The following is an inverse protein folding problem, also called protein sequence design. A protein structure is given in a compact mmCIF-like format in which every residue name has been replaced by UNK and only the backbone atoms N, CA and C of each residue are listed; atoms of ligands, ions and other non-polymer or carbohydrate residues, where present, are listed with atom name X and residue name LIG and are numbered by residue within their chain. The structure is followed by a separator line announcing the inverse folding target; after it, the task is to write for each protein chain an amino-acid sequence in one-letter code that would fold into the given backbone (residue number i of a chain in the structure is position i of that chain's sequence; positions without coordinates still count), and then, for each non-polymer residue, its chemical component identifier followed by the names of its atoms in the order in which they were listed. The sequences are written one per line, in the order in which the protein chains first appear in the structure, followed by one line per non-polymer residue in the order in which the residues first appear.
data_IF_019909250640
#
_entry.id   IF_019909250640
#
_cell.length_a   1.000
_cell.length_b   1.000
_cell.length_c   1.000
_cell.angle_alpha   90.00
_cell.angle_beta   90.00
_cell.angle_gamma   90.00
#
_symmetry.space_group_name_H-M   'P 1'
#
loop_
_entity.id
_entity.type
_entity.pdbx_description
1 polymer ?
#
# COMPACT_ATOMS: atom_id res chain seq x y z
N UNK A 1 -15.42 90.61 -38.59
CA UNK A 1 -14.91 89.21 -39.38
C UNK A 1 -13.39 89.33 -38.86
N UNK A 2 -13.56 87.82 -38.63
CA UNK A 2 -12.40 87.27 -37.72
C UNK A 2 -11.09 87.12 -38.66
N UNK A 3 -9.68 87.20 -38.56
CA UNK A 3 -8.59 86.98 -39.52
C UNK A 3 -8.99 85.64 -40.08
N UNK A 4 -8.49 85.91 -41.42
CA UNK A 4 -8.68 84.48 -41.93
C UNK A 4 -7.55 83.44 -41.55
N UNK A 5 -6.65 84.02 -41.54
CA UNK A 5 -5.09 83.74 -40.87
C UNK A 5 -5.21 82.73 -39.64
N UNK A 6 -6.42 83.27 -38.42
CA UNK A 6 -6.77 82.82 -37.44
C UNK A 6 -7.74 81.64 -37.38
N UNK A 7 -8.57 81.77 -38.68
CA UNK A 7 -9.18 80.49 -39.09
C UNK A 7 -8.57 79.32 -39.64
N UNK A 8 -8.11 79.60 -40.37
CA UNK A 8 -6.73 78.30 -40.56
C UNK A 8 -5.88 77.97 -39.77
N UNK A 9 -5.44 78.39 -38.97
CA UNK A 9 -4.66 78.08 -38.14
C UNK A 9 -5.34 76.75 -37.08
N UNK A 10 -7.04 77.50 -36.72
CA UNK A 10 -7.84 76.57 -36.16
C UNK A 10 -8.04 75.24 -37.12
N UNK A 11 -8.13 75.64 -37.52
CA UNK A 11 -8.77 74.12 -39.10
C UNK A 11 -7.40 73.33 -39.10
N UNK A 12 -6.23 73.69 -39.20
CA UNK A 12 -4.94 73.18 -38.75
C UNK A 12 -4.35 72.06 -37.57
N UNK A 13 -4.70 72.77 -36.02
CA UNK A 13 -5.08 72.27 -35.39
C UNK A 13 -6.18 71.47 -35.13
N UNK A 14 -7.48 71.52 -35.56
CA UNK A 14 -8.46 70.67 -35.55
C UNK A 14 -8.34 69.10 -36.26
N UNK A 15 -7.35 69.34 -37.37
CA UNK A 15 -7.05 67.99 -38.30
C UNK A 15 -5.47 67.64 -37.12
N UNK A 16 -4.83 68.61 -36.72
CA UNK A 16 -3.87 67.78 -35.75
C UNK A 16 -4.13 66.91 -34.52
N UNK A 17 -5.60 67.19 -33.62
CA UNK A 17 -6.33 66.77 -32.95
C UNK A 17 -6.73 65.30 -33.34
N UNK A 18 -7.55 65.46 -34.73
CA UNK A 18 -8.35 64.24 -35.08
C UNK A 18 -7.42 63.05 -35.50
N UNK A 19 -5.93 63.56 -36.02
CA UNK A 19 -5.06 62.49 -36.60
C UNK A 19 -4.34 62.19 -34.89
N UNK A 20 -4.35 62.96 -33.99
CA UNK A 20 -3.96 62.53 -32.73
C UNK A 20 -5.05 61.50 -32.15
N UNK A 21 -6.28 61.57 -32.09
CA UNK A 21 -7.20 60.76 -32.00
C UNK A 21 -6.80 59.52 -32.48
N UNK A 22 -6.80 59.75 -33.68
CA UNK A 22 -7.15 58.32 -34.52
C UNK A 22 -5.67 57.06 -34.25
N UNK A 23 -4.72 57.61 -34.19
CA UNK A 23 -3.40 57.38 -33.85
C UNK A 23 -3.36 56.12 -32.54
N UNK A 24 -4.37 57.38 -31.33
CA UNK A 24 -4.14 56.71 -29.88
C UNK A 24 -5.46 56.03 -29.67
N UNK A 25 -6.19 55.44 -30.87
CA UNK A 25 -7.65 54.56 -30.96
C UNK A 25 -6.89 53.13 -31.32
N UNK A 26 -5.64 53.42 -32.66
CA UNK A 26 -4.83 52.55 -33.15
C UNK A 26 -3.70 51.58 -31.78
N UNK A 27 -3.30 52.58 -31.13
CA UNK A 27 -2.21 52.09 -30.54
C UNK A 27 -3.35 51.44 -29.00
N UNK A 28 -4.07 51.79 -29.15
CA UNK A 28 -5.21 51.33 -27.39
C UNK A 28 -5.60 50.10 -28.17
N UNK A 29 -6.04 50.05 -29.77
CA UNK A 29 -6.29 48.41 -30.31
C UNK A 29 -5.76 47.66 -30.63
N UNK A 30 -4.19 47.89 -30.77
CA UNK A 30 -3.27 46.97 -30.92
C UNK A 30 -2.54 46.42 -29.25
N UNK A 31 -2.84 47.42 -28.76
CA UNK A 31 -2.42 46.53 -27.21
C UNK A 31 -3.94 45.77 -26.39
N UNK A 32 -4.79 46.02 -26.88
CA UNK A 32 -5.92 45.34 -26.52
C UNK A 32 -6.06 43.66 -27.38
N UNK A 33 -5.60 44.02 -28.16
CA UNK A 33 -4.93 42.34 -29.13
C UNK A 33 -4.12 42.11 -29.01
N UNK A 34 -2.99 42.39 -28.35
CA UNK A 34 -2.11 41.72 -27.91
C UNK A 34 -2.09 40.98 -26.57
N UNK A 35 -3.03 41.32 -25.86
CA UNK A 35 -3.23 41.05 -24.38
C UNK A 35 -4.14 40.10 -24.57
N UNK A 36 -5.21 40.03 -25.59
CA UNK A 36 -6.09 38.90 -26.02
C UNK A 36 -5.54 37.73 -26.24
N UNK A 37 -4.51 37.71 -27.42
CA UNK A 37 -3.57 36.46 -27.65
C UNK A 37 -2.70 36.37 -27.06
N UNK A 38 -1.84 36.90 -25.35
CA UNK A 38 -1.29 36.44 -24.81
C UNK A 38 -2.52 35.46 -23.87
N UNK A 39 -3.63 35.88 -23.47
CA UNK A 39 -4.67 35.21 -23.16
C UNK A 39 -4.97 33.98 -23.90
N UNK A 40 -5.49 33.83 -24.93
CA UNK A 40 -5.39 33.07 -25.96
C UNK A 40 -4.28 32.20 -25.77
N UNK A 41 -2.85 32.13 -26.35
CA UNK A 41 -2.18 31.36 -25.66
C UNK A 41 -1.88 30.51 -24.41
N UNK A 42 -1.96 31.23 -23.30
CA UNK A 42 -1.87 30.64 -22.29
C UNK A 42 -3.60 29.99 -21.82
N UNK A 43 -4.36 29.88 -22.25
CA UNK A 43 -5.54 29.23 -22.09
C UNK A 43 -5.18 27.97 -23.24
N UNK A 44 -4.37 28.03 -24.40
CA UNK A 44 -4.13 26.65 -24.90
C UNK A 44 -3.11 25.85 -24.30
N UNK A 45 -1.81 26.25 -23.57
CA UNK A 45 -1.58 25.88 -22.87
C UNK A 45 -1.94 25.17 -21.62
N UNK A 46 -2.92 25.71 -20.96
CA UNK A 46 -3.70 25.05 -19.24
C UNK A 46 -4.24 23.93 -20.59
N UNK A 47 -5.01 24.31 -21.47
CA UNK A 47 -6.15 22.64 -22.28
C UNK A 47 -4.53 21.63 -22.57
N UNK A 48 -3.76 21.91 -23.17
CA UNK A 48 -3.04 20.94 -23.25
C UNK A 48 -3.11 20.08 -21.89
N UNK A 49 -2.14 20.93 -21.04
CA UNK A 49 -1.99 20.48 -19.67
C UNK A 49 -3.33 19.59 -19.52
N UNK A 50 -3.80 20.43 -19.07
CA UNK A 50 -5.47 19.23 -18.71
C UNK A 50 -5.66 18.47 -19.43
N UNK A 51 -5.91 18.14 -20.49
CA UNK A 51 -5.98 16.99 -21.46
C UNK A 51 -5.06 15.65 -21.28
N UNK A 52 -3.49 16.49 -21.29
CA UNK A 52 -2.59 15.67 -20.89
C UNK A 52 -2.91 14.82 -19.45
N UNK A 53 -3.10 15.35 -18.13
CA UNK A 53 -3.41 15.21 -17.12
C UNK A 53 -4.69 14.19 -16.92
N UNK A 54 -5.71 14.41 -17.61
CA UNK A 54 -7.35 13.74 -17.56
C UNK A 54 -6.35 12.15 -18.06
N UNK A 55 -5.63 12.33 -19.37
CA UNK A 55 -5.56 10.75 -20.07
C UNK A 55 -4.62 10.32 -19.16
N UNK A 56 -3.87 10.40 -17.96
CA UNK A 56 -2.88 10.02 -16.96
C UNK A 56 -3.98 9.43 -16.01
N UNK A 57 -4.78 10.37 -15.66
CA UNK A 57 -5.90 9.96 -14.74
C UNK A 57 -6.30 8.33 -15.25
N UNK A 58 -7.15 9.02 -16.61
CA UNK A 58 -7.55 7.86 -17.13
C UNK A 58 -7.04 6.16 -17.29
N UNK A 59 -5.51 6.21 -17.61
CA UNK A 59 -4.96 5.25 -17.43
C UNK A 59 -4.59 4.86 -16.22
N UNK A 60 -4.02 5.60 -15.55
CA UNK A 60 -4.38 5.28 -14.17
C UNK A 60 -5.42 4.29 -13.54
N UNK A 61 -6.18 5.03 -13.79
CA UNK A 61 -8.04 4.34 -13.62
C UNK A 61 -8.06 3.01 -14.27
N UNK A 62 -7.88 2.98 -15.05
CA UNK A 62 -8.34 1.27 -16.21
C UNK A 62 -7.31 0.38 -15.67
N UNK A 63 -5.69 0.88 -15.09
CA UNK A 63 -4.80 0.29 -14.60
C UNK A 63 -5.39 -0.74 -13.04
N UNK A 64 -6.12 0.45 -12.10
CA UNK A 64 -6.92 0.39 -11.31
C UNK A 64 -7.89 -1.13 -11.36
N UNK A 65 -8.42 -0.40 -12.58
CA UNK A 65 -9.72 -1.44 -12.89
C UNK A 65 -9.11 -2.85 -12.76
N UNK A 66 -8.66 -2.78 -13.49
CA UNK A 66 -7.87 -3.92 -14.21
C UNK A 66 -7.01 -4.80 -13.04
N UNK A 67 -6.39 -4.21 -12.31
CA UNK A 67 -5.71 -4.79 -11.07
C UNK A 67 -7.11 -5.80 -10.05
N UNK A 68 -7.76 -4.65 -9.98
CA UNK A 68 -8.83 -5.03 -9.02
C UNK A 68 -9.91 -5.86 -9.61
N UNK A 69 -10.14 -6.22 -10.79
CA UNK A 69 -10.81 -7.59 -11.83
C UNK A 69 -9.96 -8.76 -11.66
N UNK A 70 -8.56 -8.78 -11.24
CA UNK A 70 -8.23 -10.03 -10.71
C UNK A 70 -8.82 -11.29 -9.70
N UNK A 71 -9.41 -11.73 -9.61
CA UNK A 71 -9.53 -12.75 -8.29
C UNK A 71 -8.36 -12.79 -7.38
N UNK A 72 -8.26 -12.54 -6.57
CA UNK A 72 -7.29 -12.80 -5.28
C UNK A 72 -6.80 -14.54 -4.88
N UNK A 73 -7.54 -15.60 -5.87
CA UNK A 73 -7.87 -16.81 -5.70
C UNK A 73 -6.22 -17.26 -7.38
N UNK A 74 -6.71 -16.12 -7.97
CA UNK A 74 -5.55 -16.14 -9.15
C UNK A 74 -4.29 -15.82 -9.43
N UNK A 75 -4.54 -14.65 -8.52
CA UNK A 75 -3.29 -14.26 -7.54
C UNK A 75 -2.65 -15.22 -6.96
N UNK A 76 -3.46 -15.86 -5.68
CA UNK A 76 -2.78 -17.18 -4.98
C UNK A 76 -2.46 -17.74 -5.91
N UNK A 77 -2.74 -18.84 -6.62
CA UNK A 77 -2.43 -19.78 -7.08
C UNK A 77 -1.24 -19.28 -7.83
N UNK A 78 -0.80 -18.17 -8.83
CA UNK A 78 0.15 -18.39 -9.78
C UNK A 78 1.82 -17.82 -8.87
N UNK A 79 1.48 -17.15 -7.06
CA UNK A 79 1.91 -17.23 -6.18
C UNK A 79 2.56 -18.48 -5.27
N UNK A 80 1.52 -19.53 -5.44
CA UNK A 80 1.65 -20.62 -4.98
C UNK A 80 2.38 -21.85 -6.12
N UNK A 81 2.11 -21.18 -7.09
CA UNK A 81 2.76 -21.82 -8.45
C UNK A 81 4.46 -21.73 -8.44
N UNK A 82 4.68 -20.27 -8.11
CA UNK A 82 6.54 -20.03 -8.19
C UNK A 82 6.67 -19.94 -6.76
N UNK A 83 6.12 -20.30 -5.86
CA UNK A 83 6.54 -20.38 -4.14
C UNK A 83 6.88 -21.73 -3.64
N UNK A 84 5.97 -22.77 -4.38
CA UNK A 84 5.81 -24.10 -3.76
C UNK A 84 6.52 -25.04 -4.84
N UNK A 85 7.02 -24.60 -5.80
CA UNK A 85 7.79 -25.59 -6.98
C UNK A 85 9.04 -25.53 -6.68
N UNK A 86 9.56 -24.30 -6.86
CA UNK A 86 11.07 -23.91 -7.29
C UNK A 86 11.73 -23.40 -6.11
N UNK A 87 11.73 -23.10 -5.16
CA UNK A 87 12.26 -22.98 -3.35
C UNK A 87 12.39 -23.91 -2.56
N UNK A 88 13.64 -24.16 -2.19
CA UNK A 88 13.42 -25.50 -1.06
C UNK A 88 12.98 -24.66 -0.11
N UNK A 89 12.54 -25.50 1.01
CA UNK A 89 12.13 -24.86 2.45
C UNK A 89 13.36 -24.24 3.22
N UNK A 90 12.83 -22.66 3.81
CA UNK A 90 13.91 -22.02 4.44
C UNK A 90 14.61 -22.62 5.69
N UNK A 91 15.58 -22.86 5.98
CA UNK A 91 16.24 -23.16 7.00
C UNK A 91 16.61 -22.18 8.09
N UNK A 92 16.40 -22.57 9.25
CA UNK A 92 16.68 -21.35 9.84
C UNK A 92 16.99 -22.65 11.46
N UNK A 93 17.69 -22.05 12.03
CA UNK A 93 18.81 -23.08 13.65
C UNK A 93 18.19 -21.85 13.96
N UNK A 94 17.18 -22.62 15.56
CA UNK A 94 17.07 -21.66 16.67
C UNK A 94 18.33 -21.64 18.05
N UNK A 95 19.50 -22.30 17.53
CA UNK A 95 20.34 -22.04 18.73
C UNK A 95 21.32 -20.90 18.24
N UNK A 96 21.54 -20.69 17.30
CA UNK A 96 22.17 -19.48 16.79
C UNK A 96 21.79 -18.40 16.03
N UNK A 97 20.07 -18.44 15.42
CA UNK A 97 19.12 -17.69 15.27
C UNK A 97 19.93 -17.15 13.68
N UNK A 98 20.21 -18.25 12.67
CA UNK A 98 20.95 -18.00 11.40
C UNK A 98 19.72 -18.21 10.37
N UNK A 99 19.38 -17.72 9.51
CA UNK A 99 18.75 -18.21 8.35
C UNK A 99 19.32 -18.97 7.26
N UNK A 100 18.62 -19.55 6.61
CA UNK A 100 19.03 -20.26 4.83
C UNK A 100 20.86 -20.52 5.17
N UNK A 101 21.23 -21.59 6.46
CA UNK A 101 22.35 -21.31 6.33
C UNK A 101 22.82 -23.49 6.74
N UNK A 102 21.55 -23.58 7.76
CA UNK A 102 21.83 -24.89 8.53
C UNK A 102 20.14 -25.44 9.48
N UNK A 103 19.90 -25.94 9.80
CA UNK A 103 18.74 -25.88 10.87
C UNK A 103 19.11 -26.43 12.40
N UNK A 104 18.21 -26.29 13.33
CA UNK A 104 19.20 -26.70 14.49
C UNK A 104 19.77 -28.46 14.95
N UNK A 105 18.80 -29.18 13.87
CA UNK A 105 19.79 -30.28 13.81
C UNK A 105 21.14 -30.60 13.36
N UNK A 106 21.55 -29.58 12.46
CA UNK A 106 23.12 -29.51 11.78
C UNK A 106 24.06 -28.10 11.94
N UNK A 107 23.45 -27.91 13.70
CA UNK A 107 24.27 -26.47 14.45
C UNK A 107 25.34 -27.12 15.03
N UNK A 108 26.66 -26.36 14.48
CA UNK A 108 27.62 -26.78 14.79
C UNK A 108 28.33 -26.74 16.49
N UNK A 109 27.00 -25.55 16.94
CA UNK A 109 27.26 -25.40 18.70
C UNK A 109 26.96 -26.53 19.29
N UNK A 110 25.46 -27.00 18.83
CA UNK A 110 24.65 -28.51 19.29
C UNK A 110 26.09 -29.90 19.17
N UNK A 111 26.87 -29.53 18.42
CA UNK A 111 28.16 -30.75 18.47
C UNK A 111 29.14 -30.40 19.69
N UNK A 112 29.15 -28.83 19.91
CA UNK A 112 30.20 -28.53 21.03
C UNK A 112 29.98 -28.81 22.14
N UNK A 113 28.56 -28.56 22.13
CA UNK A 113 27.40 -28.63 23.08
C UNK A 113 27.29 -30.04 23.77
N UNK A 114 27.32 -31.21 22.89
CA UNK A 114 27.49 -32.25 23.36
C UNK A 114 28.71 -33.00 23.48
N UNK A 115 29.81 -32.19 23.20
CA UNK A 115 31.50 -32.61 23.28
C UNK A 115 32.21 -31.72 24.79
N UNK A 116 30.85 -30.55 25.12
CA UNK A 116 31.40 -30.06 26.66
C UNK A 116 30.02 -30.71 27.69
N UNK A 117 29.65 -31.45 27.64
CA UNK A 117 28.67 -31.61 28.61
C UNK A 117 28.69 -33.50 28.15
N UNK A 118 29.85 -34.04 28.15
CA UNK A 118 30.65 -35.61 28.37
C UNK A 118 29.76 -36.32 28.91
N UNK A 119 29.04 -36.72 28.96
CA UNK A 119 27.74 -37.37 29.57
C UNK A 119 26.78 -37.10 29.25
N UNK A 120 25.71 -37.30 28.38
CA UNK A 120 24.86 -37.76 27.89
C UNK A 120 24.50 -39.38 27.77
N UNK A 121 24.67 -39.90 29.28
CA UNK A 121 23.82 -40.77 29.02
C UNK A 121 22.29 -40.75 28.40
N UNK A 122 22.16 -41.72 27.36
CA UNK A 122 20.70 -41.55 26.52
C UNK A 122 19.64 -41.92 27.70
N UNK A 123 19.30 -41.08 28.59
CA UNK A 123 17.99 -40.30 29.46
C UNK A 123 17.43 -40.04 28.27
N UNK A 124 16.33 -41.18 27.81
CA UNK A 124 15.17 -41.33 27.31
C UNK A 124 14.22 -40.77 28.74
N UNK A 125 14.12 -39.31 28.36
CA UNK A 125 13.02 -38.38 29.50
C UNK A 125 11.76 -39.19 29.12
N UNK A 126 11.78 -39.99 30.20
CA UNK A 126 10.67 -40.87 30.11
C UNK A 126 9.08 -39.73 29.75
N UNK A 127 8.42 -39.76 28.97
CA UNK A 127 7.58 -38.95 28.16
C UNK A 127 6.59 -38.85 29.52
N UNK A 128 6.20 -37.77 29.60
CA UNK A 128 5.17 -37.69 30.97
C UNK A 128 3.79 -37.78 30.48
N UNK A 129 3.44 -38.96 31.63
CA UNK A 129 2.34 -39.45 31.66
C UNK A 129 0.90 -38.42 30.85
N UNK A 130 0.20 -39.15 30.00
CA UNK A 130 -0.72 -38.18 29.33
C UNK A 130 -1.57 -37.53 30.13
N UNK A 131 -1.46 -36.35 29.84
CA UNK A 131 -2.33 -35.89 30.98
C UNK A 131 -4.25 -35.96 30.98
N UNK A 132 -4.69 -36.67 32.01
CA UNK A 132 -5.89 -36.61 32.15
C UNK A 132 -7.16 -36.13 31.28
N UNK A 133 -7.98 -36.67 30.07
CA UNK A 133 -9.01 -35.19 29.63
C UNK A 133 -9.95 -35.94 29.77
N UNK A 134 -11.33 -35.51 29.86
CA UNK A 134 -12.79 -35.62 29.83
C UNK A 134 -13.46 -35.54 28.66
N UNK A 135 -13.69 -36.49 27.71
CA UNK A 135 -14.39 -36.42 26.68
C UNK A 135 -15.88 -35.91 26.48
N UNK A 136 -16.50 -36.12 28.03
CA UNK A 136 -17.30 -35.17 28.00
C UNK A 136 -18.15 -33.60 28.68
N UNK A 137 -16.84 -33.43 29.11
CA UNK A 137 -16.71 -31.88 29.81
C UNK A 137 -15.65 -31.07 28.74
N UNK A 138 -14.62 -31.82 28.21
CA UNK A 138 -13.53 -31.21 27.15
C UNK A 138 -12.95 -30.30 28.23
N UNK A 139 -12.75 -30.81 29.19
CA UNK A 139 -11.39 -30.49 29.92
C UNK A 139 -10.06 -31.20 30.48
N UNK A 140 -9.46 -30.38 30.33
CA UNK A 140 -8.17 -31.55 30.58
C UNK A 140 -7.92 -31.07 32.28
N UNK A 141 -8.03 -32.37 33.33
CA UNK A 141 -7.34 -32.53 34.84
C UNK A 141 -8.18 -33.70 35.44
N UNK A 142 -9.10 -34.65 34.85
CA UNK A 142 -10.22 -35.37 34.72
C UNK A 142 -10.53 -36.07 33.97
N UNK A 143 -10.14 -37.93 34.15
CA UNK A 143 -10.46 -38.71 33.23
C UNK A 143 -12.47 -38.48 33.05
N UNK A 144 -12.54 -39.31 31.98
CA UNK A 144 -14.46 -39.79 31.49
C UNK A 144 -15.38 -40.18 33.19
N UNK A 145 -14.41 -40.66 34.00
CA UNK A 145 -15.42 -41.65 34.91
C UNK A 145 -15.03 -41.10 36.26
N UNK A 146 -14.25 -39.51 36.60
CA UNK A 146 -13.97 -38.24 37.55
C UNK A 146 -14.38 -37.19 36.66
N UNK A 147 -15.34 -37.44 35.88
CA UNK A 147 -16.79 -35.82 35.12
C UNK A 147 -17.43 -35.87 36.19
N UNK A 148 -17.98 -34.90 36.87
CA UNK A 148 -18.66 -34.13 38.19
C UNK A 148 -20.20 -33.62 37.26
N UNK A 149 -20.17 -33.86 36.00
CA UNK A 149 -21.28 -33.60 34.75
C UNK A 149 -22.12 -34.98 34.93
N UNK A 150 -21.19 -36.32 34.88
CA UNK A 150 -22.08 -37.54 35.37
C UNK A 150 -22.44 -37.53 36.39
N UNK A 151 -22.04 -37.51 37.73
CA UNK A 151 -22.22 -37.94 38.80
C UNK A 151 -23.66 -37.70 39.61
N UNK A 152 -24.41 -36.76 38.60
CA UNK A 152 -26.20 -36.47 39.36
C UNK A 152 -26.91 -37.42 39.01
N UNK A 153 -26.50 -38.94 38.67
CA UNK A 153 -27.12 -39.92 38.16
C UNK A 153 -27.10 -40.92 39.66
N UNK A 154 -25.97 -40.89 40.34
CA UNK A 154 -25.28 -42.13 40.93
C UNK A 154 -24.58 -42.09 42.09
N UNK A 155 -25.22 -42.72 43.30
CA UNK A 155 -24.02 -42.24 44.37
C UNK A 155 -23.09 -43.55 44.79
N UNK A 156 -21.90 -43.34 44.37
CA UNK A 156 -20.69 -43.54 45.37
C UNK A 156 -19.48 -43.26 45.12
N UNK A 157 -19.07 -42.49 46.19
CA UNK A 157 -17.84 -41.71 46.08
C UNK A 157 -16.77 -42.74 45.98
N UNK A 158 -15.97 -42.50 44.65
CA UNK A 158 -14.59 -43.34 44.57
C UNK A 158 -13.68 -41.92 44.68
N UNK A 159 -12.70 -41.96 45.37
CA UNK A 159 -11.57 -41.15 45.66
C UNK A 159 -10.80 -40.58 44.28
N UNK A 160 -11.33 -39.96 43.67
CA UNK A 160 -10.35 -39.20 42.99
C UNK A 160 -9.36 -38.12 43.44
N UNK A 161 -8.60 -38.93 44.04
CA UNK A 161 -7.38 -37.97 45.00
C UNK A 161 -6.54 -38.62 43.63
N UNK A 162 -5.49 -37.43 42.97
CA UNK A 162 -4.56 -37.76 42.47
C UNK A 162 -3.52 -36.81 43.50
#
# INVERSE_FOLDING_TARGET
AISPDIEEEWKNKEISYLQKIEELKIAAGITETAKIEEMKRDIAFLNSIIAEQFKKEQDMKKQIAILNGIPANQIFMELQRKTFRDLPPRLYCDMCEVFDLHDTTDCPEQALDIMKNGIHENVHKVRPSPRAYCEECEEFGHDIECCQKRQTEKSEAKDCTF
#
